data_IF_779091300949
#
_entry.id   IF_779091300949
#
_cell.length_a   1.000
_cell.length_b   1.000
_cell.length_c   1.000
_cell.angle_alpha   90.00
_cell.angle_beta   90.00
_cell.angle_gamma   90.00
#
_symmetry.space_group_name_H-M   'P 1'
#
loop_
_entity.id
_entity.type
_entity.pdbx_description
1 polymer ?
#
# COMPACT_ATOMS: atom_id res chain seq x y z
N UNK A 1 30.05 18.42 10.97
CA UNK A 1 31.09 17.76 10.23
C UNK A 1 31.00 16.62 10.21
N UNK A 2 31.25 16.22 8.92
CA UNK A 2 30.71 14.81 8.34
C UNK A 2 30.67 13.74 9.15
N UNK A 3 29.88 12.99 9.46
CA UNK A 3 29.73 11.28 9.64
C UNK A 3 29.06 10.81 8.15
N UNK A 4 29.46 10.20 7.09
CA UNK A 4 28.73 9.74 6.25
C UNK A 4 28.66 8.54 6.44
N UNK A 5 27.59 7.66 6.53
CA UNK A 5 26.46 6.80 6.96
C UNK A 5 26.92 6.07 5.44
N UNK A 6 27.87 4.80 5.31
CA UNK A 6 27.50 4.29 4.18
C UNK A 6 26.42 3.11 5.08
N UNK A 7 25.50 3.38 3.82
CA UNK A 7 24.32 2.18 4.05
C UNK A 7 23.64 2.06 2.82
N UNK A 8 24.45 2.51 1.82
CA UNK A 8 23.96 1.45 0.57
C UNK A 8 23.65 0.36 0.34
N UNK A 9 22.11 -0.13 1.10
CA UNK A 9 21.46 -1.23 0.83
C UNK A 9 21.75 -1.86 -0.17
N UNK A 10 23.16 -2.50 -0.69
CA UNK A 10 23.18 -3.55 -1.73
C UNK A 10 22.58 -4.95 -1.03
N UNK A 11 21.29 -4.76 -1.08
CA UNK A 11 20.54 -6.33 -0.57
C UNK A 11 18.80 -6.13 -0.83
N UNK A 12 18.60 -5.55 -2.04
CA UNK A 12 17.08 -5.69 -1.87
C UNK A 12 16.53 -7.24 -3.23
N UNK A 13 18.04 -7.78 -3.32
CA UNK A 13 18.54 -9.07 -4.32
C UNK A 13 18.87 -9.88 -3.54
N UNK A 14 18.78 -10.94 -3.04
CA UNK A 14 18.62 -11.90 -2.36
C UNK A 14 17.90 -12.84 -1.61
N UNK A 15 17.09 -12.96 -1.30
CA UNK A 15 16.50 -14.40 -1.01
C UNK A 15 14.58 -14.65 -1.58
N UNK A 16 14.64 -15.38 -2.68
CA UNK A 16 13.49 -15.70 -2.60
C UNK A 16 13.03 -17.02 -1.84
N UNK A 17 12.41 -16.00 -0.88
CA UNK A 17 11.77 -16.61 0.35
C UNK A 17 10.51 -16.66 0.00
N UNK A 18 9.68 -17.75 0.14
CA UNK A 18 8.16 -17.47 -0.11
C UNK A 18 7.80 -16.45 0.93
N UNK A 19 6.87 -15.08 0.12
CA UNK A 19 5.99 -14.49 1.78
C UNK A 19 5.13 -15.21 1.93
N UNK A 20 5.64 -15.68 2.91
CA UNK A 20 4.21 -16.26 3.95
C UNK A 20 3.11 -14.99 3.75
N UNK A 21 1.77 -14.77 3.59
CA UNK A 21 1.28 -13.63 4.11
C UNK A 21 1.63 -13.25 5.33
N UNK A 22 1.86 -11.76 5.66
CA UNK A 22 2.05 -11.17 6.73
C UNK A 22 1.26 -12.11 8.06
N UNK A 23 2.25 -11.73 8.95
CA UNK A 23 1.94 -12.11 10.05
C UNK A 23 0.67 -11.53 10.76
N UNK A 24 -0.54 -12.10 11.43
CA UNK A 24 -1.77 -11.79 11.28
C UNK A 24 -0.91 -10.64 12.92
N UNK A 25 -1.41 -9.34 13.27
CA UNK A 25 -1.79 -8.70 14.29
C UNK A 25 -2.16 -9.66 14.95
N UNK A 26 -1.13 -10.26 15.98
CA UNK A 26 -1.69 -11.24 17.18
C UNK A 26 -3.42 -10.43 17.74
N UNK A 27 -4.59 -11.07 16.66
CA UNK A 27 -5.81 -11.21 17.39
C UNK A 27 -6.09 -11.96 17.79
N UNK A 28 -6.81 -12.35 19.18
CA UNK A 28 -7.82 -12.92 19.78
C UNK A 28 -8.22 -13.68 18.85
N UNK A 29 -8.25 -15.41 19.42
CA UNK A 29 -8.41 -16.61 18.43
C UNK A 29 -9.82 -16.40 17.98
N UNK A 30 -10.33 -15.75 16.70
CA UNK A 30 -11.54 -16.42 16.22
C UNK A 30 -11.02 -16.34 14.57
N UNK A 31 -11.16 -17.50 13.79
CA UNK A 31 -10.87 -17.69 12.90
C UNK A 31 -11.89 -16.85 11.80
N UNK A 32 -11.39 -15.54 11.32
CA UNK A 32 -12.24 -15.11 10.32
C UNK A 32 -11.39 -15.32 8.82
N UNK A 33 -12.19 -15.79 7.74
CA UNK A 33 -11.51 -16.09 6.77
C UNK A 33 -11.61 -14.86 5.91
N UNK A 34 -10.13 -14.85 5.97
CA UNK A 34 -9.41 -13.87 5.01
C UNK A 34 -9.80 -14.13 3.26
N UNK A 35 -11.03 -13.25 2.89
CA UNK A 35 -11.70 -13.28 1.90
C UNK A 35 -10.29 -12.53 0.85
N UNK A 36 -10.03 -12.94 -0.33
CA UNK A 36 -9.14 -12.41 -0.73
C UNK A 36 -9.65 -10.95 -1.86
N UNK A 37 -8.64 -9.96 -1.91
CA UNK A 37 -9.64 -9.03 -2.24
C UNK A 37 -10.08 -9.26 -3.39
N UNK A 38 -11.41 -8.15 -3.89
CA UNK A 38 -11.68 -8.31 -4.95
C UNK A 38 -10.67 -8.24 -6.31
N UNK A 39 -10.60 -8.65 -7.12
CA UNK A 39 -9.32 -7.80 -8.19
C UNK A 39 -10.53 -7.05 -9.19
N UNK A 40 -9.77 -5.84 -9.60
CA UNK A 40 -10.59 -4.95 -10.39
C UNK A 40 -10.10 -5.57 -11.80
N UNK A 41 -11.24 -5.88 -13.09
CA UNK A 41 -10.70 -6.30 -14.29
C UNK A 41 -10.43 -5.01 -14.64
N UNK A 42 -8.89 -4.93 -15.37
CA UNK A 42 -8.36 -4.00 -16.63
C UNK A 42 -8.79 -4.52 -17.55
N UNK A 43 -9.02 -3.87 -18.56
CA UNK A 43 -9.36 -4.06 -20.00
C UNK A 43 -7.87 -3.15 -20.80
N UNK A 44 -7.26 -4.32 -21.65
CA UNK A 44 -6.62 -3.93 -22.91
C UNK A 44 -7.13 -2.33 -23.76
N UNK A 45 -6.16 -1.39 -23.51
CA UNK A 45 -6.57 -0.39 -24.50
C UNK A 45 -5.63 -0.81 -26.04
N UNK A 46 -6.06 -0.41 -27.53
CA UNK A 46 -5.40 -0.45 -28.44
C UNK A 46 -4.69 0.81 -28.22
N UNK A 47 -3.12 0.77 -28.61
CA UNK A 47 -2.69 1.86 -28.98
C UNK A 47 -3.17 2.68 -30.17
N UNK A 48 -3.91 3.55 -30.13
CA UNK A 48 -4.40 4.37 -31.45
C UNK A 48 -3.10 5.36 -31.76
N UNK A 49 -2.51 5.35 -31.02
CA UNK A 49 -0.97 7.16 -30.92
C UNK A 49 -0.11 6.06 -30.38
N UNK A 50 0.77 5.44 -31.31
CA UNK A 50 2.11 5.02 -31.46
C UNK A 50 2.88 6.60 -31.72
N UNK A 51 3.46 7.10 -30.87
CA UNK A 51 4.48 8.28 -30.81
C UNK A 51 4.79 7.85 -32.51
N UNK A 52 4.79 8.80 -33.58
CA UNK A 52 5.42 8.33 -34.60
C UNK A 52 5.01 7.53 -35.54
N UNK A 53 3.77 6.21 -35.38
CA UNK A 53 3.29 5.43 -36.27
C UNK A 53 2.53 5.89 -37.50
N UNK A 54 3.68 6.26 -38.41
CA UNK A 54 2.82 6.25 -39.82
C UNK A 54 2.92 4.86 -40.39
N UNK A 55 1.36 4.18 -40.14
CA UNK A 55 1.62 3.18 -40.77
C UNK A 55 0.39 1.80 -40.32
N UNK A 56 0.65 0.63 -40.58
CA UNK A 56 -0.64 -0.74 -39.90
C UNK A 56 -0.12 -1.10 -39.09
N UNK A 57 1.09 -0.59 -38.04
CA UNK A 57 1.25 -1.04 -36.70
C UNK A 57 1.90 -2.66 -36.86
N UNK A 58 2.43 -2.87 -38.33
CA UNK A 58 2.92 -4.69 -38.29
C UNK A 58 4.19 -4.52 -38.08
N UNK A 59 4.88 -3.73 -38.32
CA UNK A 59 6.85 -3.85 -37.78
C UNK A 59 6.82 -4.17 -36.67
N UNK A 60 7.23 -5.21 -36.07
CA UNK A 60 8.32 -5.38 -34.76
C UNK A 60 9.05 -4.37 -34.26
N UNK A 61 9.01 -3.64 -32.87
CA UNK A 61 9.29 -2.73 -32.49
C UNK A 61 9.88 -3.30 -31.05
N UNK A 62 11.35 -2.28 -30.64
CA UNK A 62 11.32 -2.74 -29.20
C UNK A 62 10.92 -2.38 -28.18
N UNK A 63 10.40 -0.88 -28.23
CA UNK A 63 9.91 0.28 -27.29
C UNK A 63 8.03 -0.10 -27.56
N UNK A 64 7.45 -0.36 -26.13
CA UNK A 64 6.49 -1.01 -26.32
C UNK A 64 5.79 0.29 -24.98
N UNK A 65 4.57 0.70 -25.85
CA UNK A 65 3.57 1.57 -23.98
C UNK A 65 2.20 0.33 -24.20
N UNK A 66 2.07 -0.39 -23.63
CA UNK A 66 0.95 -1.18 -23.28
C UNK A 66 0.11 -0.45 -22.27
N UNK A 67 -1.51 -0.01 -22.62
CA UNK A 67 -2.30 0.55 -21.67
C UNK A 67 -3.38 -0.45 -21.17
N UNK A 68 -3.50 -0.29 -19.97
CA UNK A 68 -5.33 -0.85 -19.49
C UNK A 68 -6.02 0.12 -18.79
N UNK A 69 -7.36 -0.19 -18.93
CA UNK A 69 -8.16 1.35 -18.72
C UNK A 69 -9.21 0.34 -17.29
N UNK A 70 -9.53 1.14 -16.76
CA UNK A 70 -11.69 0.57 -15.58
C UNK A 70 -12.42 0.52 -16.90
N UNK A 71 -13.12 -0.76 -16.29
CA UNK A 71 -14.93 -0.79 -17.20
C UNK A 71 -15.45 0.72 -17.68
N UNK A 72 -14.97 1.61 -16.46
CA UNK A 72 -15.71 2.98 -16.71
C UNK A 72 -14.65 4.57 -17.27
N UNK A 73 -13.37 3.73 -17.51
CA UNK A 73 -12.62 4.26 -18.41
C UNK A 73 -11.96 5.72 -17.55
N UNK A 74 -12.31 5.43 -15.86
CA UNK A 74 -11.92 6.54 -14.86
C UNK A 74 -10.01 6.45 -14.94
N UNK A 75 -9.61 5.20 -14.69
CA UNK A 75 -8.24 4.97 -14.68
C UNK A 75 -7.23 4.38 -16.09
N UNK A 76 -6.11 4.56 -16.18
CA UNK A 76 -5.53 4.37 -17.30
C UNK A 76 -3.78 3.61 -16.33
N UNK A 77 -3.65 2.49 -16.63
CA UNK A 77 -2.31 2.01 -16.37
C UNK A 77 -1.41 1.71 -17.62
N UNK A 78 0.16 2.41 -17.24
CA UNK A 78 1.01 2.32 -18.60
C UNK A 78 1.60 1.86 -18.40
N UNK A 79 1.78 0.74 -19.06
CA UNK A 79 3.46 -0.52 -18.59
C UNK A 79 4.30 0.30 -20.03
N UNK A 80 5.33 0.48 -20.03
CA UNK A 80 6.43 0.69 -20.98
C UNK A 80 7.53 -0.66 -20.68
N UNK A 81 7.18 -1.15 -22.12
CA UNK A 81 8.13 -2.02 -22.47
C UNK A 81 9.31 -1.69 -23.27
N UNK A 82 10.85 -2.06 -22.59
CA UNK A 82 11.91 -1.90 -24.09
C UNK A 82 12.31 -3.77 -23.66
N UNK A 83 11.80 -4.02 -24.99
CA UNK A 83 11.91 -5.47 -25.52
C UNK A 83 13.45 -5.81 -25.66
N UNK A 84 13.58 -7.51 -25.11
CA UNK A 84 15.14 -8.22 -25.69
C UNK A 84 15.02 -8.44 -26.77
N UNK A 85 13.73 -9.37 -27.41
CA UNK A 85 13.19 -9.19 -28.91
C UNK A 85 12.47 -7.96 -29.73
N UNK A 86 12.49 -7.71 -30.69
CA UNK A 86 11.48 -6.80 -31.24
C UNK A 86 9.90 -7.23 -31.36
N UNK A 87 9.02 -6.89 -30.87
CA UNK A 87 7.40 -7.25 -30.91
C UNK A 87 6.49 -6.58 -31.42
N UNK A 88 5.25 -7.14 -31.67
CA UNK A 88 4.78 -6.90 -32.81
C UNK A 88 2.56 -6.87 -31.52
N UNK A 89 2.23 -6.15 -31.30
CA UNK A 89 0.85 -6.03 -30.92
C UNK A 89 -0.22 -6.36 -31.57
N UNK A 90 -1.11 -7.64 -31.86
CA UNK A 90 -1.58 -7.95 -32.84
C UNK A 90 -2.79 -7.19 -32.45
N UNK A 91 -3.67 -6.78 -31.40
CA UNK A 91 -4.90 -5.95 -31.59
C UNK A 91 -4.01 -4.57 -31.85
N UNK A 92 -3.25 -4.26 -32.20
CA UNK A 92 -3.31 -2.66 -32.53
C UNK A 92 -3.21 -2.96 -33.90
N UNK A 93 -3.16 -3.82 -34.97
CA UNK A 93 -2.98 -4.31 -36.23
C UNK A 93 -4.56 -4.06 -36.93
N UNK A 94 -5.05 -3.54 -37.48
CA UNK A 94 -6.45 -3.12 -37.66
C UNK A 94 -6.46 -4.22 -38.41
N UNK A 95 -5.96 -5.00 -39.52
CA UNK A 95 -6.24 -5.70 -40.31
C UNK A 95 -6.14 -7.24 -40.22
N UNK A 96 -5.63 -7.30 -38.66
CA UNK A 96 -5.60 -8.07 -38.15
C UNK A 96 -6.92 -9.24 -37.59
N UNK A 97 -7.73 -10.15 -38.26
CA UNK A 97 -9.30 -10.90 -38.13
C UNK A 97 -9.16 -11.84 -37.31
N UNK A 98 -8.07 -12.84 -37.11
CA UNK A 98 -8.20 -13.69 -36.71
C UNK A 98 -6.93 -13.95 -35.77
N UNK A 99 -6.92 -14.30 -34.50
CA UNK A 99 -5.60 -15.38 -34.03
C UNK A 99 -5.97 -16.50 -33.28
N UNK A 100 -4.73 -17.47 -33.26
CA UNK A 100 -5.36 -18.91 -32.94
C UNK A 100 -3.98 -19.12 -32.22
N UNK A 101 -3.88 -19.55 -31.01
CA UNK A 101 -2.71 -20.34 -30.26
C UNK A 101 -3.23 -21.53 -29.83
N UNK A 102 -2.79 -22.39 -30.90
CA UNK A 102 -2.92 -24.01 -30.89
C UNK A 102 -2.07 -24.75 -29.98
N UNK A 103 -2.09 -24.86 -28.54
CA UNK A 103 -1.70 -25.60 -27.86
C UNK A 103 -0.60 -24.52 -26.80
N UNK A 104 -0.56 -23.50 -26.94
CA UNK A 104 0.46 -22.65 -26.91
C UNK A 104 2.10 -22.80 -26.97
N UNK A 105 2.13 -23.48 -28.40
CA UNK A 105 3.66 -23.73 -28.89
C UNK A 105 3.40 -23.07 -30.62
N UNK A 106 2.15 -22.31 -30.73
CA UNK A 106 2.25 -21.97 -31.80
C UNK A 106 1.27 -20.77 -31.87
N UNK A 107 1.33 -19.58 -32.59
CA UNK A 107 0.36 -19.14 -33.05
C UNK A 107 0.36 -18.51 -34.45
N UNK A 108 -0.70 -18.53 -34.97
CA UNK A 108 -1.69 -18.30 -36.12
C UNK A 108 -2.50 -16.95 -36.35
N UNK A 109 -2.27 -16.37 -37.23
CA UNK A 109 -2.12 -14.71 -37.67
C UNK A 109 -2.80 -14.73 -38.75
N UNK A 110 -4.51 -14.33 -38.72
CA UNK A 110 -5.05 -14.06 -39.96
C UNK A 110 -5.05 -12.45 -40.52
N UNK A 111 -5.29 -12.39 -41.65
CA UNK A 111 -5.19 -10.68 -42.29
C UNK A 111 -6.17 -10.42 -42.92
N UNK A 112 -7.19 -9.36 -42.91
CA UNK A 112 -8.39 -8.97 -44.02
C UNK A 112 -7.56 -8.92 -45.17
N UNK A 113 -6.37 -8.29 -45.34
CA UNK A 113 -5.71 -7.36 -46.30
C UNK A 113 -4.48 -7.96 -46.98
N UNK A 114 -4.62 -8.08 -48.41
CA UNK A 114 -3.09 -8.64 -49.00
C UNK A 114 -1.89 -8.01 -48.70
N UNK A 115 -2.20 -6.53 -48.78
CA UNK A 115 -0.93 -5.63 -49.18
C UNK A 115 -0.45 -6.13 -47.32
N UNK A 116 -1.05 -5.95 -46.19
CA UNK A 116 -0.69 -5.81 -44.77
C UNK A 116 -0.52 -7.86 -44.54
N UNK A 117 -0.59 -8.68 -45.30
CA UNK A 117 -0.53 -9.98 -44.84
C UNK A 117 1.08 -9.82 -45.50
N UNK A 118 1.45 -9.25 -46.81
CA UNK A 118 2.27 -8.94 -47.43
C UNK A 118 3.64 -8.31 -46.59
N UNK A 119 3.52 -7.32 -46.37
CA UNK A 119 4.31 -6.14 -45.18
C UNK A 119 4.56 -6.91 -43.66
N UNK A 120 3.42 -8.02 -43.29
CA UNK A 120 3.88 -8.54 -42.22
C UNK A 120 4.76 -9.65 -42.28
N UNK A 121 4.60 -10.77 -43.68
CA UNK A 121 5.52 -11.59 -43.88
C UNK A 121 7.02 -10.95 -44.34
N UNK A 122 7.19 -9.99 -44.95
CA UNK A 122 8.38 -9.04 -45.04
C UNK A 122 8.81 -8.98 -44.18
N UNK A 123 8.16 -7.96 -43.23
CA UNK A 123 8.52 -7.72 -41.62
C UNK A 123 9.20 -8.48 -41.05
N UNK A 124 8.86 -9.82 -40.59
CA UNK A 124 8.54 -10.86 -39.37
C UNK A 124 10.21 -11.68 -39.80
N UNK A 125 9.80 -12.13 -41.25
CA UNK A 125 11.14 -12.76 -41.58
C UNK A 125 11.93 -12.11 -42.42
N UNK A 126 12.01 -10.76 -42.25
CA UNK A 126 13.32 -9.78 -42.43
C UNK A 126 14.21 -10.14 -41.01
N UNK A 127 13.73 -9.94 -39.96
CA UNK A 127 14.43 -9.99 -38.95
C UNK A 127 15.59 -11.16 -38.70
N UNK A 128 16.48 -11.44 -37.90
CA UNK A 128 17.36 -11.86 -38.25
C UNK A 128 17.38 -13.17 -36.71
N UNK A 129 16.71 -13.01 -35.92
CA UNK A 129 16.67 -14.08 -34.74
C UNK A 129 14.60 -13.90 -34.12
N UNK A 130 14.61 -14.06 -33.04
CA UNK A 130 13.22 -14.06 -32.73
C UNK A 130 12.80 -12.55 -32.84
N UNK A 131 11.46 -12.78 -32.68
CA UNK A 131 10.68 -11.92 -32.33
C UNK A 131 9.35 -11.71 -31.18
N UNK A 132 8.49 -11.05 -30.65
CA UNK A 132 7.67 -11.56 -29.94
C UNK A 132 6.53 -11.08 -30.29
N UNK A 133 4.94 -12.04 -30.35
CA UNK A 133 4.05 -11.69 -30.72
C UNK A 133 3.15 -11.55 -29.73
N UNK A 134 2.16 -10.12 -29.43
CA UNK A 134 1.48 -10.15 -28.42
C UNK A 134 -0.11 -9.94 -28.31
N UNK A 135 -0.68 -10.86 -27.66
CA UNK A 135 -1.93 -11.46 -27.56
C UNK A 135 -2.73 -10.64 -26.93
N UNK A 136 -4.35 -10.24 -27.52
CA UNK A 136 -5.21 -10.37 -26.26
C UNK A 136 -6.80 -11.15 -26.41
N UNK A 137 -6.55 -12.28 -25.60
CA UNK A 137 -7.74 -13.16 -25.96
C UNK A 137 -8.02 -13.59 -27.23
N UNK A 138 -7.55 -13.05 -28.16
CA UNK A 138 -8.64 -13.98 -29.22
C UNK A 138 -7.21 -15.06 -29.69
N UNK A 139 -8.87 -16.11 -29.91
CA UNK A 139 -8.34 -17.57 -30.25
C UNK A 139 -8.08 -18.06 -28.96
N UNK A 140 -8.61 -17.99 -27.55
CA UNK A 140 -8.28 -18.62 -26.51
C UNK A 140 -6.83 -18.79 -26.24
N UNK A 141 -5.73 -17.33 -26.97
CA UNK A 141 -4.11 -17.47 -26.44
C UNK A 141 -4.19 -17.38 -24.77
N UNK A 142 -5.23 -16.67 -24.03
CA UNK A 142 -4.43 -16.67 -22.60
C UNK A 142 -6.10 -16.08 -22.45
N UNK A 143 -5.80 -15.60 -20.82
CA UNK A 143 -7.03 -15.59 -19.91
C UNK A 143 -7.59 -14.40 -20.39
N UNK A 144 -9.49 -14.08 -20.45
CA UNK A 144 -10.37 -12.93 -20.46
C UNK A 144 -9.46 -11.60 -20.31
N UNK A 145 -9.16 -11.07 -21.04
CA UNK A 145 -8.29 -9.23 -20.29
C UNK A 145 -6.73 -9.82 -20.16
N UNK A 146 -6.21 -10.58 -20.54
CA UNK A 146 -4.83 -10.99 -20.24
C UNK A 146 -4.16 -10.41 -21.71
N UNK A 147 -2.93 -10.21 -21.47
CA UNK A 147 -1.76 -9.37 -22.86
C UNK A 147 -1.13 -10.92 -23.04
N UNK A 148 -1.10 -11.98 -23.22
CA UNK A 148 0.06 -13.11 -23.60
C UNK A 148 1.38 -12.33 -24.47
N UNK A 149 2.49 -12.96 -23.78
CA UNK A 149 3.35 -12.88 -24.78
C UNK A 149 4.13 -14.18 -25.48
N UNK A 150 4.03 -14.07 -26.53
CA UNK A 150 4.65 -15.19 -27.26
C UNK A 150 6.41 -15.40 -27.85
N UNK A 151 7.09 -15.56 -27.81
CA UNK A 151 8.39 -15.36 -28.41
C UNK A 151 8.68 -16.41 -29.95
N UNK A 152 8.33 -15.44 -31.00
CA UNK A 152 8.24 -16.46 -31.97
C UNK A 152 9.47 -16.76 -32.61
N UNK A 153 10.13 -17.80 -33.18
CA UNK A 153 11.52 -18.09 -34.27
C UNK A 153 11.01 -17.43 -35.59
N UNK A 154 11.87 -16.82 -36.33
CA UNK A 154 11.53 -15.84 -37.88
C UNK A 154 11.66 -17.45 -38.96
N UNK A 155 12.39 -18.05 -38.33
CA UNK A 155 12.86 -19.35 -39.36
C UNK A 155 11.79 -20.12 -39.21
N UNK A 156 10.93 -20.43 -38.22
CA UNK A 156 9.54 -21.01 -38.41
C UNK A 156 8.59 -20.37 -39.00
N UNK A 157 8.38 -19.20 -39.30
CA UNK A 157 7.32 -18.42 -40.61
C UNK A 157 6.83 -19.58 -41.36
N UNK A 158 5.51 -19.55 -41.57
CA UNK A 158 4.90 -20.31 -42.50
C UNK A 158 4.04 -19.70 -43.25
N UNK A 159 3.79 -19.76 -43.95
CA UNK A 159 2.56 -18.63 -45.25
C UNK A 159 2.34 -19.34 -45.69
N UNK A 160 0.58 -18.68 -45.85
CA UNK A 160 -0.84 -19.55 -46.59
C UNK A 160 -1.05 -17.92 -47.27
N UNK A 161 -1.24 -17.59 -48.54
CA UNK A 161 -1.41 -16.84 -49.00
C UNK A 161 -3.10 -17.45 -49.74
N UNK A 162 -3.38 -18.38 -49.66
CA UNK A 162 -5.09 -18.98 -49.77
C UNK A 162 -5.87 -18.38 -49.11
N UNK A 163 -5.05 -17.71 -47.60
CA UNK A 163 -6.55 -17.46 -46.11
C UNK A 163 -5.55 -16.54 -45.92
N UNK A 164 -4.78 -15.86 -46.44
CA UNK A 164 -3.98 -14.54 -45.97
C UNK A 164 -3.35 -15.08 -44.21
N UNK A 165 -2.88 -15.87 -43.92
CA UNK A 165 -2.80 -16.66 -42.61
C UNK A 165 -1.51 -16.86 -42.56
N UNK A 166 -0.26 -16.59 -41.36
CA UNK A 166 1.33 -16.64 -41.13
C UNK A 166 0.78 -17.42 -39.59
N UNK A 167 2.08 -18.22 -39.80
CA UNK A 167 2.12 -19.31 -38.48
C UNK A 167 3.28 -19.52 -38.42
N UNK A 168 3.15 -19.31 -36.95
CA UNK A 168 4.91 -18.78 -36.39
C UNK A 168 4.97 -20.31 -35.17
N UNK A 169 5.92 -20.86 -35.45
CA UNK A 169 6.12 -21.71 -33.74
C UNK A 169 6.55 -20.59 -32.67
N UNK A 170 5.77 -20.75 -31.58
CA UNK A 170 6.10 -19.34 -30.70
C UNK A 170 6.29 -20.72 -29.32
N UNK A 171 6.90 -20.10 -28.04
CA UNK A 171 6.85 -20.65 -27.02
C UNK A 171 6.61 -19.25 -26.08
N UNK A 172 5.43 -19.80 -25.17
CA UNK A 172 4.30 -18.84 -24.28
C UNK A 172 5.46 -18.10 -23.12
N UNK A 173 5.91 -16.66 -23.13
CA UNK A 173 6.25 -16.12 -21.98
C UNK A 173 5.97 -15.27 -21.45
N UNK A 174 6.12 -13.96 -20.70
CA UNK A 174 5.78 -13.29 -19.83
C UNK A 174 6.97 -12.05 -19.59
N UNK A 175 6.23 -10.99 -19.14
CA UNK A 175 6.98 -9.74 -19.12
C UNK A 175 8.42 -10.12 -18.91
N UNK A 176 8.54 -10.85 -17.53
CA UNK A 176 10.00 -10.68 -17.03
C UNK A 176 10.67 -11.54 -17.59
N UNK A 177 10.43 -12.32 -18.84
CA UNK A 177 11.53 -13.20 -19.78
C UNK A 177 11.85 -12.61 -20.95
N UNK A 178 10.56 -11.50 -21.32
CA UNK A 178 10.40 -10.85 -22.67
C UNK A 178 10.99 -9.10 -22.65
N UNK A 179 11.56 -8.84 -21.62
CA UNK A 179 11.81 -7.50 -21.20
C UNK A 179 12.93 -7.47 -21.03
N UNK A 180 13.41 -6.27 -21.32
CA UNK A 180 14.60 -5.74 -20.91
C UNK A 180 15.02 -4.03 -20.12
N UNK A 181 13.64 -4.11 -19.83
CA UNK A 181 13.36 -3.01 -19.19
C UNK A 181 11.66 -2.90 -19.07
N UNK A 182 11.31 -2.40 -17.57
CA UNK A 182 9.45 -2.67 -16.87
C UNK A 182 9.54 -1.49 -16.71
N UNK A 183 8.96 -0.03 -16.96
CA UNK A 183 8.88 1.04 -16.55
C UNK A 183 7.07 0.76 -16.39
N UNK A 184 6.61 1.21 -15.15
CA UNK A 184 4.96 1.53 -14.76
C UNK A 184 4.80 2.25 -13.93
N UNK A 185 4.11 3.72 -14.54
CA UNK A 185 3.27 4.71 -13.71
C UNK A 185 2.53 4.28 -12.82
N UNK A 186 2.04 4.29 -12.00
CA UNK A 186 0.61 4.06 -11.74
C UNK A 186 0.48 5.32 -10.91
N UNK A 187 -0.27 6.41 -11.71
CA UNK A 187 -1.50 7.46 -11.43
C UNK A 187 -2.76 7.13 -11.45
N UNK A 188 -3.34 7.24 -10.46
CA UNK A 188 -5.54 7.65 -10.65
C UNK A 188 -5.72 6.16 -10.87
N UNK A 189 -5.47 5.00 -9.90
CA UNK A 189 -5.86 3.51 -9.64
C UNK A 189 -6.40 2.85 -8.28
N UNK A 190 -8.08 2.83 -8.32
CA UNK A 190 -8.43 1.64 -8.01
C UNK A 190 -10.07 2.29 -7.79
N UNK A 191 -11.22 1.45 -8.46
CA UNK A 191 -12.08 1.27 -8.34
C UNK A 191 -12.92 0.16 -7.06
N UNK A 192 -14.17 1.59 -6.40
CA UNK A 192 -14.84 0.61 -5.21
C UNK A 192 -14.76 -1.01 -5.61
N UNK A 193 -14.69 -1.95 -4.99
CA UNK A 193 -15.45 -3.18 -5.18
C UNK A 193 -16.63 -2.90 -4.37
N UNK A 194 -17.33 -3.58 -5.50
CA UNK A 194 -19.24 -3.28 -4.75
C UNK A 194 -19.24 -4.38 -3.64
N UNK A 195 -20.07 -3.71 -2.85
CA UNK A 195 -20.98 -4.09 -1.96
C UNK A 195 -20.06 -3.44 -0.52
N UNK A 196 -19.18 -2.78 -0.42
CA UNK A 196 -19.19 -2.14 0.75
C UNK A 196 -20.00 -0.68 1.12
N UNK A 197 -21.07 -1.54 2.06
CA UNK A 197 -22.16 -0.46 2.50
C UNK A 197 -21.37 0.50 3.33
N UNK A 198 -21.42 1.63 2.80
CA UNK A 198 -20.85 3.32 3.19
C UNK A 198 -19.59 3.55 3.48
N UNK A 199 -18.38 3.14 2.59
CA UNK A 199 -17.69 3.63 2.78
C UNK A 199 -16.92 4.41 1.31
N UNK A 200 -16.15 5.42 0.65
CA UNK A 200 -16.38 6.28 -0.60
C UNK A 200 -14.82 6.24 -0.84
N UNK A 201 -14.69 5.77 -1.81
CA UNK A 201 -13.65 5.55 -2.79
C UNK A 201 -13.94 6.65 -3.84
N UNK A 202 -13.11 7.84 -4.29
CA UNK A 202 -13.31 8.55 -5.13
C UNK A 202 -12.28 9.01 -5.88
N UNK A 203 -12.71 8.41 -7.22
CA UNK A 203 -11.14 8.69 -8.18
C UNK A 203 -11.64 9.89 -8.46
N UNK A 204 -10.61 10.84 -9.01
CA UNK A 204 -10.26 12.01 -9.67
C UNK A 204 -8.78 12.21 -10.47
N UNK A 205 -8.84 13.19 -11.44
CA UNK A 205 -7.57 13.57 -12.00
C UNK A 205 -6.61 13.36 -10.96
N UNK A 206 -6.91 13.64 -9.61
CA UNK A 206 -5.51 13.93 -8.37
C UNK A 206 -4.90 12.75 -8.08
N UNK A 207 -5.76 11.50 -7.97
CA UNK A 207 -5.19 9.98 -7.88
C UNK A 207 -6.26 9.79 -7.01
N UNK A 208 -6.06 8.47 -6.09
CA UNK A 208 -6.77 7.20 -5.68
C UNK A 208 -7.45 7.56 -4.40
N UNK A 209 -8.37 8.88 -4.41
CA UNK A 209 -8.77 9.04 -2.84
C UNK A 209 -9.56 8.16 -2.44
N UNK A 210 -8.64 7.47 -0.95
CA UNK A 210 -9.42 6.29 0.10
C UNK A 210 -9.82 6.81 1.23
N UNK A 211 -11.23 6.90 1.23
CA UNK A 211 -11.88 7.47 2.60
C UNK A 211 -12.49 6.13 3.38
N UNK A 212 -11.04 5.96 4.96
CA UNK A 212 -12.32 5.11 6.01
C UNK A 212 -12.50 6.04 7.02
N UNK A 213 -13.74 6.27 6.59
CA UNK A 213 -14.55 6.66 7.66
C UNK A 213 -15.24 5.35 8.87
N UNK A 214 -14.84 5.97 10.04
CA UNK A 214 -15.05 4.56 10.88
C UNK A 214 -15.59 5.45 12.20
N UNK A 215 -17.05 5.03 12.84
CA UNK A 215 -17.82 5.37 13.67
C UNK A 215 -18.39 4.27 14.25
N UNK A 216 -17.89 4.15 15.70
CA UNK A 216 -18.98 2.97 16.82
C UNK A 216 -19.22 3.57 17.76
N UNK A 217 -20.32 2.81 18.60
CA UNK A 217 -20.55 2.96 20.30
C UNK A 217 -19.99 2.16 20.75
N UNK A 218 -20.46 2.29 21.97
CA UNK A 218 -19.75 1.62 23.13
C UNK A 218 -19.86 -0.35 22.96
N UNK A 219 -18.28 0.04 23.07
CA UNK A 219 -18.03 -2.04 23.17
C UNK A 219 -16.90 -2.15 24.21
N UNK A 220 -16.79 -3.53 24.52
CA UNK A 220 -15.63 -3.27 25.47
C UNK A 220 -14.41 -3.90 24.06
N UNK A 221 -13.39 -3.91 23.84
CA UNK A 221 -12.70 -3.99 22.75
C UNK A 221 -11.09 -5.07 23.58
N UNK A 222 -11.16 -4.66 25.24
CA UNK A 222 -10.43 -5.56 25.69
C UNK A 222 -10.94 -6.21 27.23
N UNK A 223 -10.77 -6.96 27.11
CA UNK A 223 -11.29 -7.62 28.64
C UNK A 223 -9.93 -9.03 29.02
N UNK A 224 -9.53 -8.95 30.16
CA UNK A 224 -9.06 -9.99 30.81
C UNK A 224 -8.61 -9.39 32.43
N UNK A 225 -8.22 -10.63 33.06
CA UNK A 225 -8.14 -10.68 34.89
C UNK A 225 -7.22 -9.35 35.18
N UNK A 226 -6.79 -8.67 34.31
CA UNK A 226 -5.83 -6.93 34.49
C UNK A 226 -6.40 -5.74 34.02
N UNK A 227 -7.27 -5.87 33.15
CA UNK A 227 -7.36 -4.48 32.23
C UNK A 227 -8.76 -4.85 31.98
N UNK A 228 -9.97 -3.90 31.43
CA UNK A 228 -10.90 -3.64 30.91
C UNK A 228 -10.42 -2.14 30.07
N UNK A 229 -10.77 -2.72 29.16
CA UNK A 229 -10.48 -1.57 28.10
C UNK A 229 -11.87 -1.20 27.45
N UNK A 230 -13.02 -0.03 27.42
CA UNK A 230 -14.27 -0.13 26.98
C UNK A 230 -14.05 1.06 26.46
N UNK A 231 -14.20 1.21 24.90
CA UNK A 231 -14.22 2.42 23.66
C UNK A 231 -15.72 3.03 23.62
N UNK A 232 -15.54 3.64 24.42
CA UNK A 232 -16.90 4.69 24.71
C UNK A 232 -17.76 5.03 22.75
N UNK A 233 -16.96 5.70 22.11
CA UNK A 233 -17.03 6.38 20.84
C UNK A 233 -15.63 6.49 20.44
N UNK A 234 -15.89 6.40 19.12
CA UNK A 234 -14.63 6.74 18.23
C UNK A 234 -15.19 6.88 16.86
N UNK A 235 -15.12 7.79 16.46
CA UNK A 235 -15.07 8.66 14.86
C UNK A 235 -13.32 9.05 14.33
N UNK A 236 -13.10 8.01 13.20
CA UNK A 236 -12.11 8.56 12.45
C UNK A 236 -13.04 9.45 10.89
N UNK A 237 -12.23 10.19 10.70
CA UNK A 237 -12.42 10.58 8.91
C UNK A 237 -10.69 10.42 8.56
N UNK A 238 -10.51 9.83 7.28
CA UNK A 238 -9.35 9.64 6.74
C UNK A 238 -9.02 9.70 5.30
N UNK A 239 -8.63 10.53 4.69
CA UNK A 239 -8.34 10.49 3.35
C UNK A 239 -6.96 10.40 2.86
N UNK A 240 -6.68 9.05 1.69
CA UNK A 240 -5.36 9.03 1.30
C UNK A 240 -5.44 8.96 -0.10
N UNK A 241 -4.17 9.87 -0.52
CA UNK A 241 -4.04 9.89 -2.04
C UNK A 241 -3.02 9.10 -2.37
N UNK A 242 -2.54 8.42 -3.41
CA UNK A 242 -1.29 7.92 -4.14
C UNK A 242 -0.82 7.82 -5.34
N UNK A 243 0.15 7.75 -5.78
CA UNK A 243 0.73 7.80 -7.01
C UNK A 243 2.13 7.53 -7.09
N UNK A 244 3.04 6.48 -8.60
CA UNK A 244 4.03 6.22 -8.02
C UNK A 244 4.52 5.43 -9.10
N UNK A 245 5.90 5.19 -8.93
CA UNK A 245 6.82 5.14 -10.25
C UNK A 245 8.02 3.70 -10.04
N UNK A 246 7.43 2.44 -10.83
CA UNK A 246 8.67 1.72 -10.67
C UNK A 246 8.93 1.00 -11.92
N UNK A 247 10.53 0.74 -11.60
CA UNK A 247 11.08 0.50 -13.12
C UNK A 247 12.11 -0.93 -12.75
N UNK A 248 11.88 -2.15 -13.40
CA UNK A 248 12.63 -3.07 -13.20
C UNK A 248 13.42 -3.46 -14.59
N UNK A 249 15.13 -4.20 -14.32
CA UNK A 249 15.50 -4.49 -15.80
C UNK A 249 16.44 -5.77 -14.92
N UNK A 250 16.61 -6.50 -15.78
CA UNK A 250 16.19 -8.31 -15.74
C UNK A 250 18.07 -8.20 -15.06
N UNK A 251 19.17 -7.56 -14.87
CA UNK A 251 19.86 -7.53 -14.42
C UNK A 251 20.45 -6.54 -12.98
N UNK A 252 19.77 -5.72 -12.87
CA UNK A 252 20.10 -4.78 -11.89
C UNK A 252 18.69 -5.13 -10.77
N UNK A 253 17.35 -5.54 -11.30
CA UNK A 253 16.43 -5.76 -10.50
C UNK A 253 15.72 -4.55 -10.54
N UNK A 254 15.14 -3.76 -9.14
CA UNK A 254 14.44 -2.69 -9.40
C UNK A 254 15.91 -1.33 -9.26
N UNK A 255 15.18 -0.52 -10.04
CA UNK A 255 16.16 0.48 -10.68
C UNK A 255 15.58 1.69 -9.88
N UNK A 256 13.89 2.28 -10.18
CA UNK A 256 13.64 2.88 -9.77
C UNK A 256 12.33 2.61 -8.90
N UNK A 257 11.81 2.87 -7.70
CA UNK A 257 10.67 2.82 -7.24
C UNK A 257 10.42 3.78 -6.18
N UNK A 258 9.49 4.49 -6.44
CA UNK A 258 8.74 5.85 -5.95
C UNK A 258 6.95 5.70 -5.51
N UNK A 259 6.86 6.18 -4.24
CA UNK A 259 5.28 6.72 -3.87
C UNK A 259 5.66 7.74 -3.14
N UNK A 260 4.52 8.18 -3.88
CA UNK A 260 3.75 9.70 -3.59
C UNK A 260 2.61 9.47 -2.51
N UNK A 261 2.30 10.11 -1.40
CA UNK A 261 1.17 10.24 -0.42
C UNK A 261 0.73 11.52 -0.08
N UNK A 262 -0.51 11.54 -0.78
CA UNK A 262 -1.12 12.91 -0.01
C UNK A 262 -2.06 12.29 1.48
N UNK A 263 -2.21 12.35 2.51
CA UNK A 263 -2.92 12.39 3.58
C UNK A 263 -3.30 13.10 4.70
N UNK A 264 -4.70 13.06 4.66
CA UNK A 264 -5.92 13.86 5.47
C UNK A 264 -6.24 13.06 6.63
N UNK A 265 -6.30 13.32 8.22
CA UNK A 265 -6.62 12.62 8.98
C UNK A 265 -7.59 13.44 9.95
N UNK A 266 -8.13 12.80 10.45
CA UNK A 266 -9.31 13.44 11.91
C UNK A 266 -9.53 12.50 12.29
N UNK A 267 -9.72 12.42 13.36
CA UNK A 267 -10.07 11.42 14.65
C UNK A 267 -10.57 12.03 16.01
N UNK A 268 -11.45 11.46 16.67
CA UNK A 268 -11.91 11.50 18.01
C UNK A 268 -11.94 10.48 18.23
N UNK A 269 -11.39 9.55 19.97
CA UNK A 269 -11.77 8.38 20.61
C UNK A 269 -12.30 9.10 21.59
N UNK A 270 -13.17 8.26 22.61
CA UNK A 270 -13.62 8.20 24.09
C UNK A 270 -13.13 6.68 24.83
N UNK A 271 -12.28 6.67 25.52
CA UNK A 271 -11.59 5.21 26.04
C UNK A 271 -11.48 5.12 27.97
N UNK A 272 -11.96 4.32 28.06
CA UNK A 272 -11.98 3.78 29.67
C UNK A 272 -10.91 2.91 29.81
N UNK A 273 -9.96 2.83 30.43
CA UNK A 273 -9.25 1.74 30.96
C UNK A 273 -9.18 1.78 32.17
N UNK A 274 -9.83 0.22 32.43
CA UNK A 274 -9.75 0.11 33.96
C UNK A 274 -8.65 -0.90 34.40
N UNK A 275 -8.16 -0.67 35.20
CA UNK A 275 -6.67 -1.67 36.05
C UNK A 275 -7.17 -2.07 37.07
N UNK A 276 -6.92 -3.66 37.18
CA UNK A 276 -7.37 -4.24 38.42
C UNK A 276 -6.23 -4.22 39.68
N UNK A 277 -5.43 -4.26 38.78
CA UNK A 277 -3.64 -4.09 39.67
C UNK A 277 -2.47 -3.69 38.98
N UNK A 278 -0.88 -3.50 39.84
CA UNK A 278 -0.25 -3.61 39.32
C UNK A 278 0.07 -4.32 38.18
N UNK A 279 0.49 -3.70 36.76
CA UNK A 279 0.10 -4.16 35.70
C UNK A 279 1.27 -3.25 34.22
N UNK A 280 1.99 -3.93 33.41
CA UNK A 280 2.92 -3.43 32.86
C UNK A 280 2.38 -3.95 31.42
N UNK A 281 1.98 -3.73 30.40
CA UNK A 281 1.83 -3.95 28.78
C UNK A 281 1.25 -3.47 27.91
N UNK A 282 1.58 -3.78 26.83
CA UNK A 282 1.06 -2.99 25.03
C UNK A 282 -0.22 -3.86 25.10
N UNK A 283 -1.76 -3.46 24.82
CA UNK A 283 -2.67 -3.64 24.24
C UNK A 283 -3.02 -2.89 23.11
N UNK A 284 -3.57 -3.84 22.50
CA UNK A 284 -4.20 -3.08 21.16
C UNK A 284 -5.62 -3.24 20.45
N UNK A 285 -6.51 -3.06 19.94
CA UNK A 285 -7.44 -3.84 19.06
C UNK A 285 -7.94 -3.06 17.57
N UNK A 286 -8.11 -3.36 16.97
CA UNK A 286 -8.43 -3.19 15.30
C UNK A 286 -9.85 -3.45 14.72
N UNK A 287 -10.74 -2.71 14.44
CA UNK A 287 -11.71 -2.77 13.50
C UNK A 287 -11.12 -3.93 12.10
N UNK A 288 -11.91 -4.64 11.68
CA UNK A 288 -11.92 -4.82 10.35
C UNK A 288 -10.98 -3.84 9.35
N UNK A 289 -10.35 -4.30 8.99
CA UNK A 289 -9.09 -3.12 8.03
C UNK A 289 -10.11 -3.35 6.53
N UNK A 290 -10.24 -2.45 5.84
CA UNK A 290 -10.52 -1.93 4.90
C UNK A 290 -9.50 -2.46 3.67
N UNK A 291 -10.54 -3.51 2.73
CA UNK A 291 -9.50 -4.61 1.21
C UNK A 291 -10.31 -3.49 0.01
N UNK A 292 -9.31 -3.10 -0.30
CA UNK A 292 -9.88 -2.25 -1.66
C UNK A 292 -9.42 -3.18 -2.96
N UNK A 293 -9.96 -3.29 -4.03
CA UNK A 293 -9.84 -4.42 -4.88
C UNK A 293 -8.48 -4.12 -6.03
N UNK A 294 -7.72 -5.21 -5.80
CA UNK A 294 -5.92 -4.67 -6.60
C UNK A 294 -6.49 -4.34 -7.67
N UNK A 295 -5.93 -3.84 -8.35
CA UNK A 295 -5.47 -3.36 -9.85
C UNK A 295 -4.59 -4.85 -10.28
N UNK A 296 -5.09 -5.84 -10.92
CA UNK A 296 -4.27 -6.67 -11.38
C UNK A 296 -4.34 -6.41 -13.05
N UNK A 297 -2.87 -6.23 -13.36
CA UNK A 297 -2.76 -6.07 -14.99
C UNK A 297 -2.03 -8.24 -14.63
N UNK A 298 -2.54 -9.09 -15.38
CA UNK A 298 -2.50 -10.70 -15.04
C UNK A 298 -0.49 -10.53 -15.57
N UNK A 299 0.20 -11.55 -15.00
CA UNK A 299 1.40 -11.50 -15.52
C UNK A 299 2.54 -10.18 -15.36
N UNK A 300 1.98 -9.25 -14.87
CA UNK A 300 2.77 -8.11 -14.76
C UNK A 300 2.70 -7.18 -13.56
N UNK A 301 1.58 -6.70 -12.96
CA UNK A 301 1.19 -5.94 -11.83
C UNK A 301 0.27 -5.87 -11.12
N UNK A 302 0.51 -6.77 -9.78
CA UNK A 302 -0.90 -6.70 -8.87
C UNK A 302 -0.75 -5.42 -8.10
N UNK A 303 -1.34 -4.49 -8.14
CA UNK A 303 -1.13 -3.46 -6.95
C UNK A 303 -2.62 -2.90 -6.39
N UNK A 304 -2.36 -3.03 -4.87
CA UNK A 304 -3.66 -2.26 -4.26
C UNK A 304 -3.65 -2.28 -2.89
N UNK A 305 -4.17 -0.89 -2.49
CA UNK A 305 -4.51 -0.53 -0.92
C UNK A 305 -4.74 -1.27 -0.30
N UNK A 306 -4.59 -1.06 0.93
CA UNK A 306 -4.90 -1.46 2.84
C UNK A 306 -5.15 -0.32 3.43
N UNK A 307 -6.12 0.01 4.27
CA UNK A 307 -6.55 0.54 5.25
C UNK A 307 -6.80 0.02 6.37
N UNK A 308 -6.32 0.61 7.33
CA UNK A 308 -6.45 -0.01 8.87
C UNK A 308 -6.50 1.03 9.77
N UNK A 309 -7.27 0.50 11.15
CA UNK A 309 -7.05 1.31 12.40
C UNK A 309 -6.40 0.60 13.33
N UNK A 310 -5.79 1.10 14.07
CA UNK A 310 -5.90 0.17 15.27
C UNK A 310 -6.14 1.08 16.52
N UNK A 311 -6.53 0.90 17.67
CA UNK A 311 -6.71 1.55 18.99
C UNK A 311 -5.44 0.71 19.60
N UNK A 312 -5.09 1.83 20.38
CA UNK A 312 -4.29 0.86 21.43
C UNK A 312 -3.55 1.40 22.50
N UNK A 313 -3.26 1.09 23.58
CA UNK A 313 -2.55 1.87 24.75
C UNK A 313 -1.32 0.88 25.58
N UNK A 314 -0.03 2.00 25.61
CA UNK A 314 0.89 1.29 26.52
C UNK A 314 0.53 2.06 28.01
N UNK A 315 0.40 0.84 28.78
CA UNK A 315 0.02 0.96 30.39
C UNK A 315 1.19 0.70 30.93
N UNK A 316 1.50 1.90 32.56
CA UNK A 316 2.68 1.14 33.62
C UNK A 316 1.70 1.71 34.43
N UNK A 317 0.93 0.79 35.38
CA UNK A 317 0.48 1.31 36.63
C UNK A 317 0.82 0.27 37.58
N UNK A 318 1.45 0.56 38.99
CA UNK A 318 1.68 0.43 39.84
C UNK A 318 0.74 -0.04 40.99
N UNK A 319 -0.78 0.42 40.72
CA UNK A 319 -1.92 0.38 41.19
C UNK A 319 -3.32 0.22 40.37
N UNK A 320 -4.37 -0.51 41.19
CA UNK A 320 -5.30 -0.59 40.25
C UNK A 320 -5.51 1.09 40.07
N UNK A 321 -6.81 1.19 38.92
CA UNK A 321 -7.20 2.33 38.95
C UNK A 321 -8.09 2.60 37.53
N UNK A 322 -8.84 3.64 37.29
CA UNK A 322 -9.74 4.08 36.22
C UNK A 322 -8.95 5.39 35.64
N UNK A 323 -8.82 5.09 34.45
CA UNK A 323 -8.85 6.37 33.23
C UNK A 323 -9.77 6.40 32.55
N UNK A 324 -10.65 7.53 32.29
CA UNK A 324 -11.63 7.85 30.64
C UNK A 324 -10.08 9.02 30.09
N UNK A 325 -10.18 8.66 28.92
CA UNK A 325 -9.16 9.72 28.20
C UNK A 325 -10.39 9.70 26.82
N UNK A 326 -10.48 11.31 26.72
CA UNK A 326 -10.54 11.45 25.57
C UNK A 326 -10.00 12.38 25.07
N UNK A 327 -9.56 12.26 23.64
CA UNK A 327 -9.04 12.71 22.69
C UNK A 327 -9.24 12.97 21.29
N UNK A 328 -8.82 13.54 20.66
CA UNK A 328 -9.19 14.37 19.22
C UNK A 328 -7.73 14.82 18.15
N UNK A 329 -7.52 14.29 17.34
CA UNK A 329 -6.21 15.15 16.56
C UNK A 329 -6.93 15.47 15.03
N UNK A 330 -6.36 16.34 14.56
CA UNK A 330 -6.68 16.84 12.92
C UNK A 330 -5.41 16.75 12.62
N UNK A 331 -4.83 16.39 11.25
CA UNK A 331 -3.98 16.59 10.49
C UNK A 331 -4.38 16.47 8.84
N UNK A 332 -4.76 17.77 8.59
CA UNK A 332 -5.45 17.63 7.67
C UNK A 332 -4.51 17.83 5.80
N UNK A 333 -3.46 17.99 5.76
CA UNK A 333 -2.41 18.30 4.45
C UNK A 333 -1.60 17.71 4.56
N UNK A 334 -1.03 16.20 4.69
CA UNK A 334 0.21 15.69 4.78
C UNK A 334 0.74 15.14 3.86
N UNK A 335 1.60 15.36 3.16
CA UNK A 335 2.93 14.63 2.01
C UNK A 335 3.84 14.09 2.66
N UNK A 336 3.74 13.19 1.50
CA UNK A 336 4.67 12.16 1.58
C UNK A 336 5.60 11.41 0.44
N UNK A 337 6.49 11.61 0.26
CA UNK A 337 7.40 11.34 -1.39
C UNK A 337 8.44 9.69 -0.62
N UNK A 338 8.53 8.81 -1.15
CA UNK A 338 9.51 7.77 -0.78
C UNK A 338 9.91 7.33 -1.85
N UNK A 339 11.42 7.45 -1.96
CA UNK A 339 12.42 6.74 -3.12
C UNK A 339 12.91 5.72 -2.29
N UNK A 340 12.42 4.43 -2.55
CA UNK A 340 13.01 3.11 -1.78
C UNK A 340 14.55 2.55 -2.72
N UNK A 341 14.64 3.43 -3.79
CA UNK A 341 16.06 2.72 -3.81
C UNK A 341 16.98 4.52 -3.61
N UNK A 342 16.86 5.65 -3.55
CA UNK A 342 17.52 6.59 -3.08
C UNK A 342 16.52 7.11 -1.71
N UNK A 343 16.63 6.03 -0.51
CA UNK A 343 15.91 6.35 0.98
C UNK A 343 16.40 8.51 1.32
N UNK A 344 17.36 8.12 0.86
CA UNK A 344 17.70 10.48 1.29
C UNK A 344 17.27 10.79 0.92
N UNK A 345 16.49 10.73 -0.30
CA UNK A 345 15.67 11.31 -1.02
C UNK A 345 14.20 11.40 -0.73
N UNK A 346 13.92 10.82 0.17
CA UNK A 346 12.41 10.70 0.58
C UNK A 346 12.30 11.72 1.81
N UNK A 347 10.69 12.66 1.86
CA UNK A 347 10.61 13.70 2.33
C UNK A 347 8.78 13.41 2.74
N UNK A 348 9.20 14.28 3.79
CA UNK A 348 7.80 14.10 3.90
C UNK A 348 6.90 15.60 4.80
N UNK A 349 5.80 16.38 4.49
CA UNK A 349 5.37 17.64 4.78
C UNK A 349 4.10 17.71 4.78
N UNK A 350 4.03 19.34 5.39
CA UNK A 350 2.81 19.35 5.92
C UNK A 350 1.63 18.94 7.08
N UNK A 351 2.67 18.34 7.93
CA UNK A 351 2.00 17.90 9.63
C UNK A 351 1.75 18.90 10.44
N UNK A 352 0.27 20.19 10.11
CA UNK A 352 0.10 20.93 10.98
C UNK A 352 -0.75 19.92 11.96
N UNK A 353 -0.52 19.90 12.89
CA UNK A 353 -1.56 19.17 13.62
C UNK A 353 -2.47 20.16 14.66
N UNK A 354 -3.37 20.01 14.91
CA UNK A 354 -4.57 20.18 15.84
C UNK A 354 -4.97 18.96 16.83
N UNK A 355 -4.48 19.12 18.56
CA UNK A 355 -4.65 18.19 18.86
C UNK A 355 -5.30 18.25 20.53
N UNK A 356 -6.10 17.71 21.24
CA UNK A 356 -7.10 17.94 22.19
C UNK A 356 -6.89 16.23 23.39
N UNK A 357 -6.73 16.62 24.44
CA UNK A 357 -6.67 15.65 25.28
C UNK A 357 -7.27 16.03 26.59
N UNK A 358 -7.91 15.29 26.98
CA UNK A 358 -8.83 15.20 28.46
C UNK A 358 -8.89 13.80 29.07
N UNK A 359 -8.40 13.76 30.21
CA UNK A 359 -7.81 12.62 31.15
C UNK A 359 -8.89 12.97 32.44
N UNK A 360 -9.60 12.14 32.71
CA UNK A 360 -10.22 11.67 34.21
C UNK A 360 -9.73 10.91 34.65
N UNK A 361 -9.01 11.01 35.74
CA UNK A 361 -8.53 9.42 36.68
C UNK A 361 -9.02 9.10 37.88
N UNK A 362 -9.64 7.98 38.37
CA UNK A 362 -9.61 8.27 40.21
C UNK A 362 -8.82 8.51 40.85
N UNK A 363 -9.05 9.05 42.32
CA UNK A 363 -8.29 9.23 43.00
C UNK A 363 -7.50 7.93 43.65
N UNK A 364 -6.01 8.29 43.73
CA UNK A 364 -5.27 6.83 44.38
C UNK A 364 -4.49 6.41 42.58
N UNK A 365 -4.22 6.54 42.00
CA UNK A 365 -3.72 6.63 40.43
C UNK A 365 -1.97 6.49 40.15
N UNK A 366 -0.70 5.94 40.44
CA UNK A 366 0.23 5.93 39.48
C UNK A 366 0.34 5.24 38.10
N UNK A 367 0.01 6.11 37.36
CA UNK A 367 -0.34 5.28 35.81
C UNK A 367 0.79 6.81 34.80
N UNK A 368 1.55 5.40 33.91
CA UNK A 368 1.85 6.04 32.89
C UNK A 368 1.11 5.27 31.99
N UNK A 369 0.08 6.32 31.10
CA UNK A 369 -0.56 5.63 29.93
C UNK A 369 -0.26 5.84 28.75
N UNK A 370 0.04 5.56 27.60
CA UNK A 370 0.31 6.13 25.98
C UNK A 370 -0.74 5.49 25.42
N UNK A 371 -1.88 6.24 25.71
CA UNK A 371 -3.19 5.81 24.28
C UNK A 371 -2.52 6.50 23.09
N UNK A 372 -3.39 5.32 21.51
CA UNK A 372 -2.25 5.80 20.31
C UNK A 372 -3.44 5.26 19.62
N UNK A 373 -3.64 6.05 18.22
CA UNK A 373 -4.10 5.45 17.22
C UNK A 373 -3.16 5.20 16.17
N UNK A 374 -3.27 4.05 15.82
CA UNK A 374 -2.39 3.57 14.41
C UNK A 374 -3.62 3.98 13.22
N UNK A 375 -2.97 4.93 12.19
CA UNK A 375 -3.44 5.07 10.90
C UNK A 375 -2.18 4.12 9.86
N UNK A 376 -2.65 2.72 9.47
CA UNK A 376 -2.12 2.21 8.95
C UNK A 376 -2.35 2.32 7.03
N UNK A 377 -1.78 2.75 6.18
CA UNK A 377 -2.37 2.19 4.90
C UNK A 377 -0.75 1.79 4.23
N UNK A 378 -1.50 0.36 3.92
CA UNK A 378 -0.40 -0.28 3.22
C UNK A 378 -0.60 -0.35 1.86
N UNK A 379 0.29 -1.25 0.73
CA UNK A 379 0.36 -0.60 -0.55
C UNK A 379 0.75 -1.94 -0.92
N UNK A 380 0.76 -2.85 -1.30
CA UNK A 380 0.17 -4.36 -2.04
C UNK A 380 1.05 -3.72 -3.51
N UNK A 381 2.24 -4.34 -3.63
CA UNK A 381 3.15 -3.99 -4.80
C UNK A 381 3.86 -5.10 -5.74
N UNK A 382 3.01 -6.26 -6.10
CA UNK A 382 3.46 -7.59 -6.77
C UNK A 382 4.12 -6.95 -8.27
N UNK A 383 5.43 -7.92 -8.30
CA UNK A 383 5.40 -7.51 -9.92
C UNK A 383 5.55 -8.95 -10.93
N UNK A 384 5.22 -9.26 -11.83
CA UNK A 384 5.33 -10.49 -12.26
C UNK A 384 4.73 -11.66 -11.71
N UNK A 385 3.08 -11.74 -11.39
CA UNK A 385 2.81 -12.34 -10.50
C UNK A 385 3.36 -12.96 -8.87
N UNK A 386 3.61 -12.27 -8.44
CA UNK A 386 4.63 -11.77 -6.66
C UNK A 386 6.01 -13.11 -6.86
N UNK A 387 7.02 -12.89 -8.46
CA UNK A 387 7.79 -12.71 -8.72
C UNK A 387 8.59 -11.97 -7.65
N UNK A 388 8.60 -10.61 -7.86
CA UNK A 388 9.07 -9.19 -6.87
C UNK A 388 8.01 -8.79 -5.80
N UNK A 389 8.10 -8.77 -4.42
CA UNK A 389 7.34 -8.38 -3.70
C UNK A 389 7.56 -6.94 -2.95
N UNK A 390 7.08 -5.66 -3.68
CA UNK A 390 7.56 -4.46 -3.38
C UNK A 390 6.54 -3.87 -2.59
N UNK A 391 5.76 -4.91 -1.64
CA UNK A 391 4.50 -4.15 -0.56
C UNK A 391 5.65 -3.48 0.35
N UNK A 392 4.59 -2.13 0.58
CA UNK A 392 5.35 -1.18 1.37
C UNK A 392 3.77 -0.18 2.17
N UNK A 393 4.52 0.60 3.11
CA UNK A 393 3.38 1.34 3.57
C UNK A 393 3.65 2.54 4.51
N UNK A 394 2.68 3.23 4.87
CA UNK A 394 3.04 4.22 6.25
C UNK A 394 1.81 4.20 7.21
N UNK A 395 2.93 4.25 8.35
CA UNK A 395 1.59 4.32 9.75
C UNK A 395 2.14 6.02 10.10
N UNK A 396 0.68 6.55 10.36
CA UNK A 396 0.29 7.61 11.46
C UNK A 396 0.19 7.21 12.73
N UNK A 397 1.32 7.75 13.27
CA UNK A 397 0.69 7.30 14.95
C UNK A 397 0.69 8.46 15.90
N UNK A 398 -0.64 8.68 16.40
CA UNK A 398 -1.01 9.96 17.07
C UNK A 398 -1.43 9.31 18.55
N UNK A 399 -0.23 9.90 19.37
CA UNK A 399 -0.66 9.31 20.79
C UNK A 399 -0.25 10.50 21.67
N UNK A 400 -1.10 9.75 22.82
CA UNK A 400 -1.10 11.10 23.89
C UNK A 400 -0.77 10.20 25.42
N UNK A 401 0.95 10.53 25.61
CA UNK A 401 0.85 10.23 26.74
C UNK A 401 0.55 10.89 27.95
N UNK A 402 -0.19 9.93 29.18
CA UNK A 402 -0.35 10.91 30.46
C UNK A 402 0.72 9.85 31.45
N UNK A 403 1.25 10.84 32.35
CA UNK A 403 2.17 10.16 33.56
C UNK A 403 1.07 10.96 34.79
N UNK A 404 0.89 10.26 35.54
CA UNK A 404 0.49 10.39 37.10
C UNK A 404 1.78 10.54 37.84
N UNK A 405 2.07 10.91 38.36
CA UNK A 405 3.30 11.21 40.27
C UNK A 405 2.80 11.23 41.31
N UNK A 406 2.71 10.06 42.46
CA UNK A 406 2.34 10.71 43.51
C UNK A 406 3.49 10.54 44.58
N UNK A 407 4.31 11.80 45.23
CA UNK A 407 5.42 12.07 45.50
C UNK A 407 5.02 12.23 46.98
N UNK A 408 3.92 12.15 47.72
CA UNK A 408 3.48 12.43 48.83
C UNK A 408 4.05 11.63 49.78
N UNK A 409 4.68 11.84 50.04
CA UNK A 409 5.65 11.37 51.66
C UNK A 409 4.60 11.93 53.13
N UNK A 410 3.83 10.68 53.40
CA UNK A 410 2.86 11.59 54.70
C UNK A 410 3.83 11.50 55.56
N UNK A 411 4.23 12.69 56.57
CA UNK A 411 5.08 12.88 57.72
C UNK A 411 4.10 13.20 59.02
N UNK A 412 3.85 12.20 59.93
CA UNK A 412 2.70 12.53 60.93
C UNK A 412 3.51 13.29 62.21
N UNK A 413 3.39 14.52 62.41
CA UNK A 413 3.79 15.39 63.57
C UNK A 413 3.53 14.11 64.61
N UNK A 414 4.05 14.34 66.42
CA UNK A 414 3.99 14.14 67.65
C UNK A 414 2.26 14.28 67.95
N UNK A 415 1.81 15.26 67.44
CA UNK A 415 0.42 15.42 67.71
C UNK A 415 -0.56 15.53 66.61
N UNK A 416 -0.11 14.72 66.16
CA UNK A 416 -1.32 13.55 64.83
C UNK A 416 -1.45 14.57 63.18
N UNK A 417 -0.71 16.00 63.26
CA UNK A 417 -0.86 16.41 62.12
C UNK A 417 -0.40 15.74 61.11
N UNK A 418 -1.25 16.05 59.76
CA UNK A 418 -0.30 15.25 58.71
C UNK A 418 0.50 16.38 58.12
N UNK A 419 1.63 16.37 57.45
CA UNK A 419 2.58 17.15 56.76
C UNK A 419 3.26 16.30 55.76
N UNK A 420 3.25 17.10 54.56
CA UNK A 420 3.93 16.22 53.26
C UNK A 420 5.40 16.94 52.83
N UNK A 421 6.15 16.50 53.51
CA UNK A 421 7.90 17.27 53.22
C UNK A 421 7.93 16.73 51.92
N UNK A 422 8.71 17.90 50.75
CA UNK A 422 9.04 17.58 49.86
C UNK A 422 8.00 17.65 48.75
N UNK A 423 6.80 18.23 48.48
CA UNK A 423 6.07 17.99 47.40
C UNK A 423 5.90 19.47 46.83
N UNK A 424 6.12 19.27 45.04
CA UNK A 424 6.17 20.31 44.39
C UNK A 424 4.53 20.63 44.21
N UNK A 425 3.32 20.12 44.63
CA UNK A 425 2.32 20.12 44.50
C UNK A 425 1.72 20.16 45.82
N UNK A 426 0.78 20.47 46.11
CA UNK A 426 0.62 20.98 47.70
C UNK A 426 0.09 19.18 48.21
N UNK A 427 -0.82 18.22 47.25
CA UNK A 427 -0.98 17.30 47.78
C UNK A 427 -0.23 16.08 47.45
N UNK A 428 0.70 16.50 47.08
CA UNK A 428 2.16 15.49 46.11
C UNK A 428 1.42 14.64 45.08
N UNK A 429 0.29 15.43 44.39
CA UNK A 429 -0.05 14.77 43.37
C UNK A 429 0.23 15.76 41.97
N UNK A 430 0.68 15.28 40.56
CA UNK A 430 1.03 15.90 39.71
C UNK A 430 0.80 14.96 37.92
N UNK A 431 0.16 15.49 37.32
CA UNK A 431 0.04 15.25 36.22
C UNK A 431 0.61 15.90 35.42
N UNK A 432 1.04 15.29 33.88
CA UNK A 432 2.08 15.61 32.67
C UNK A 432 0.97 14.75 31.72
N UNK A 433 0.69 15.52 30.48
CA UNK A 433 0.24 15.64 29.20
C UNK A 433 0.35 15.56 28.38
N UNK A 434 1.03 14.66 27.50
CA UNK A 434 1.80 15.19 26.18
C UNK A 434 0.88 15.02 24.73
N UNK A 435 1.45 15.58 23.51
CA UNK A 435 0.81 15.13 22.29
C UNK A 435 2.73 14.53 21.50
N UNK A 436 2.15 13.62 21.13
CA UNK A 436 3.46 12.79 20.37
C UNK A 436 2.89 12.31 18.85
N UNK A 437 3.24 12.51 17.48
CA UNK A 437 2.84 12.28 16.87
C UNK A 437 4.17 11.55 15.53
N UNK A 438 3.92 10.79 15.10
CA UNK A 438 5.18 9.82 14.02
C UNK A 438 4.50 9.43 13.04
N UNK A 439 5.11 9.54 11.69
CA UNK A 439 5.02 8.74 10.69
C UNK A 439 6.36 8.15 10.39
N UNK A 440 5.96 6.83 10.32
CA UNK A 440 6.87 5.67 10.23
C UNK A 440 6.34 4.82 8.57
N UNK A 441 7.33 5.00 7.33
CA UNK A 441 7.02 4.13 6.52
C UNK A 441 8.03 3.18 6.65
N UNK A 442 7.32 1.94 5.91
CA UNK A 442 8.15 0.88 5.51
C UNK A 442 7.99 0.36 4.68
N UNK A 443 8.92 -0.74 4.13
CA UNK A 443 8.51 -1.52 3.17
C UNK A 443 9.18 -2.89 3.57
N UNK A 444 8.28 -3.99 3.46
CA UNK A 444 8.14 -5.45 3.77
C UNK A 444 8.34 -5.55 5.26
N UNK A 445 8.73 -6.41 5.54
CA UNK A 445 8.97 -6.64 7.19
C UNK A 445 10.76 -6.20 7.32
N UNK A 446 11.35 -6.21 6.31
CA UNK A 446 12.68 -5.72 6.85
C UNK A 446 12.98 -4.39 6.93
N UNK A 447 12.33 -2.82 6.26
CA UNK A 447 12.79 -2.15 6.53
C UNK A 447 11.54 -0.78 6.78
N UNK A 448 12.06 0.06 8.47
CA UNK A 448 11.56 0.90 8.64
C UNK A 448 11.82 1.99 8.66
N UNK A 449 11.54 3.05 8.45
CA UNK A 449 12.21 4.64 8.48
C UNK A 449 11.23 5.56 9.17
N UNK A 450 11.72 6.43 10.31
CA UNK A 450 11.21 7.65 10.83
C UNK A 450 11.06 9.04 9.98
N UNK A 451 10.05 9.33 8.97
CA UNK A 451 10.02 10.25 8.34
C UNK A 451 9.20 11.43 9.11
N UNK A 452 8.75 11.80 9.92
CA UNK A 452 8.42 12.64 11.01
C UNK A 452 8.23 12.19 12.47
N UNK A 453 8.32 13.23 13.12
CA UNK A 453 8.29 12.97 14.91
C UNK A 453 8.20 14.42 14.80
N UNK A 454 6.97 14.67 15.85
CA UNK A 454 6.40 15.81 16.63
C UNK A 454 5.89 15.68 18.20
N UNK A 455 6.49 16.23 19.16
CA UNK A 455 6.38 16.49 20.45
C UNK A 455 5.51 17.57 21.11
N UNK A 456 4.80 17.40 21.85
CA UNK A 456 3.87 18.94 21.99
C UNK A 456 3.32 18.56 24.04
N UNK A 457 3.81 19.32 24.69
CA UNK A 457 3.42 19.47 26.11
C UNK A 457 1.77 20.17 25.81
N UNK A 458 0.50 19.31 26.04
CA UNK A 458 -0.58 19.64 26.52
C UNK A 458 -1.24 20.04 27.92
N UNK A 459 -0.34 19.87 29.23
CA UNK A 459 -0.18 20.12 30.34
C UNK A 459 0.52 19.31 31.16
N UNK A 460 1.04 20.40 32.18
CA UNK A 460 2.06 20.00 33.04
C UNK A 460 1.27 20.72 34.32
N UNK A 461 1.24 20.02 35.64
CA UNK A 461 0.53 20.67 36.69
C UNK A 461 0.37 19.73 37.81
N UNK A 462 -0.50 20.55 38.72
CA UNK A 462 -0.58 19.56 39.83
C UNK A 462 -1.99 19.41 40.23
N UNK A 463 -2.27 18.18 40.65
CA UNK A 463 -3.91 17.64 40.61
C UNK A 463 -4.17 18.48 42.22
N UNK A 464 -5.16 19.06 41.98
CA UNK A 464 -6.08 19.58 43.12
C UNK A 464 -6.96 18.91 44.25
#
# INVERSE_FOLDING_TARGET
MAMRSLLGIASLVAGAAYAAPAPPVIRSENTTIYLEPAKLPLFPVRNAVQINATGRNIAPTKDLNLAWQTPNNASLVAVTLSMQHPAVVLEDIADVTAVDCTGQAKVAVTFSDTDAFSEALSSWSGLNDSFVLITNHQGDCDTELERSFFIADTDTLTSYESNLTIIAQAEKGNVYRTANSTEINFINTATPASGIETRGINLDKDGLSIAYDYSTSEQTIINNDYVTVVLHEAQVNNSVTYSGHVKWEPLDGVTEFTIDIDKSIWHHANLTFEISSKWTDTLSWAPSPLTYSLIDIPGILSLGPSAGITFGGEIIAEVGGSVNADFTSSIPNGTIHLDFINWDDSTSSGWTTEHEASFIVTEDVQITLRPFIDFTVEFACNLFDGLIDLSTGIKAEPSFPLTTTATATQDFDASGNVTFPNTTCANGLSEDVEFEFEIIAFATELLNTTLYDYKADIYSGCLD
#
